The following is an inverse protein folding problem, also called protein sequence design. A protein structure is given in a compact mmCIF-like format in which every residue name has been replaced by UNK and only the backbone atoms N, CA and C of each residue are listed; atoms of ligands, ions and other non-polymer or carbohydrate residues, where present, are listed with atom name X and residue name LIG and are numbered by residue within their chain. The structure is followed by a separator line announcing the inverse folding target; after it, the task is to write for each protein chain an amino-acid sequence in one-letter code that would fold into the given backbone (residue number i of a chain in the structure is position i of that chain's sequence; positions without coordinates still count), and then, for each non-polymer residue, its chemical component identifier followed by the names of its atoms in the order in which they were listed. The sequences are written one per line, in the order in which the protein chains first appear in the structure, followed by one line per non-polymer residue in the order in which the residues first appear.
data_IF_170822147494
#
_entry.id   IF_170822147494
#
_cell.length_a   1.000
_cell.length_b   1.000
_cell.length_c   1.000
_cell.angle_alpha   90.00
_cell.angle_beta   90.00
_cell.angle_gamma   90.00
#
_symmetry.space_group_name_H-M   'P 1'
#
loop_
_entity.id
_entity.type
_entity.pdbx_description
1 polymer ?
#
# COMPACT_ATOMS: atom_id res chain seq x y z
N UNK A 1 5.82 13.64 -11.64
CA UNK A 1 5.32 12.39 -11.58
C UNK A 1 6.30 11.46 -10.74
N UNK A 2 5.61 11.03 -9.94
CA UNK A 2 6.78 10.09 -9.03
C UNK A 2 6.85 8.74 -9.75
N UNK A 3 8.28 8.24 -9.56
CA UNK A 3 8.89 6.90 -9.84
C UNK A 3 8.08 5.57 -8.81
N UNK A 4 7.92 4.86 -9.51
CA UNK A 4 7.48 3.69 -8.79
C UNK A 4 8.39 3.68 -7.09
N UNK A 5 9.52 3.72 -6.82
CA UNK A 5 10.56 4.02 -6.00
C UNK A 5 9.70 4.75 -4.76
N UNK A 6 9.83 6.20 -5.16
CA UNK A 6 8.90 7.20 -4.56
C UNK A 6 7.33 6.55 -3.86
N UNK A 7 6.88 6.40 -5.03
CA UNK A 7 5.58 5.66 -4.79
C UNK A 7 5.07 4.88 -3.29
N UNK A 8 6.31 3.73 -3.62
CA UNK A 8 6.73 2.89 -2.19
C UNK A 8 7.18 3.49 -1.22
N UNK A 9 7.71 4.50 -1.19
CA UNK A 9 8.49 5.30 -0.51
C UNK A 9 7.07 5.77 0.29
N UNK A 10 6.16 6.58 -0.27
CA UNK A 10 5.34 7.39 -0.01
C UNK A 10 4.26 6.45 0.63
N UNK A 11 3.85 5.19 0.12
CA UNK A 11 2.82 4.58 0.87
C UNK A 11 3.61 3.80 2.13
N UNK A 12 4.78 3.32 2.45
CA UNK A 12 5.03 2.92 3.46
C UNK A 12 5.22 3.83 4.45
N UNK A 13 5.73 5.15 4.01
CA UNK A 13 4.91 5.99 5.06
C UNK A 13 4.12 6.56 5.68
N UNK A 14 3.23 6.02 4.66
CA UNK A 14 1.53 6.05 5.12
C UNK A 14 0.77 5.38 5.93
N UNK A 15 1.84 3.95 5.83
CA UNK A 15 1.37 2.85 6.53
C UNK A 15 2.04 2.91 8.03
N UNK A 16 3.10 3.85 8.43
CA UNK A 16 3.86 4.10 9.41
C UNK A 16 3.46 5.13 10.30
N UNK A 17 2.60 5.81 9.75
CA UNK A 17 2.17 7.23 10.25
C UNK A 17 0.54 6.92 11.07
N UNK A 18 0.22 5.35 10.97
CA UNK A 18 -1.06 4.81 10.97
C UNK A 18 -0.41 3.53 12.18
N UNK A 19 0.59 3.81 12.23
CA UNK A 19 1.21 2.40 13.22
C UNK A 19 0.90 1.62 12.36
N UNK A 20 1.00 1.15 11.50
CA UNK A 20 1.30 -0.79 11.00
C UNK A 20 2.76 -1.01 11.29
N UNK A 21 2.77 -2.25 11.16
CA UNK A 21 3.43 -3.17 11.82
C UNK A 21 4.17 -3.74 10.69
N UNK A 22 5.74 -4.11 11.30
CA UNK A 22 6.52 -4.95 9.71
C UNK A 22 6.39 -4.20 8.49
N UNK A 23 6.56 -3.13 8.57
CA UNK A 23 6.21 -2.21 7.26
C UNK A 23 7.53 -2.50 6.25
N UNK A 24 7.39 -3.19 4.96
CA UNK A 24 8.18 -3.87 4.09
C UNK A 24 7.92 -3.20 3.07
N UNK A 25 9.21 -2.90 2.09
CA UNK A 25 9.09 -2.37 0.45
C UNK A 25 10.14 -3.05 0.07
N UNK A 26 9.27 -3.96 -0.87
CA UNK A 26 10.35 -4.69 -1.90
C UNK A 26 10.44 -4.72 -3.11
N UNK A 27 11.46 -4.51 -3.73
CA UNK A 27 12.07 -4.24 -5.16
C UNK A 27 11.24 -5.58 -5.85
N UNK A 28 10.15 -5.55 -6.68
CA UNK A 28 10.36 -7.27 -7.70
C UNK A 28 10.44 -6.63 -8.75
N UNK A 29 10.63 -5.75 -9.06
CA UNK A 29 10.46 -5.84 -10.88
C UNK A 29 11.63 -6.60 -11.62
N UNK A 30 12.53 -7.35 -11.31
CA UNK A 30 13.03 -7.88 -11.71
C UNK A 30 12.31 -9.76 -11.62
N UNK A 31 11.44 -9.90 -10.88
CA UNK A 31 11.16 -11.14 -10.70
C UNK A 31 9.82 -11.28 -10.91
N UNK A 32 8.79 -10.46 -11.75
CA UNK A 32 7.75 -10.10 -12.13
C UNK A 32 7.09 -9.15 -13.00
N UNK A 33 6.06 -9.64 -13.78
CA UNK A 33 5.80 -7.91 -14.25
C UNK A 33 4.23 -7.62 -13.75
N UNK A 34 4.14 -8.02 -12.97
CA UNK A 34 3.21 -7.96 -12.22
C UNK A 34 3.08 -6.28 -11.54
N UNK A 35 4.45 -6.16 -11.36
CA UNK A 35 4.35 -4.79 -10.58
C UNK A 35 5.87 -3.96 -10.05
N UNK A 36 6.22 -3.35 -10.25
CA UNK A 36 7.99 -3.08 -9.49
C UNK A 36 8.23 -2.98 -8.05
N UNK A 37 6.99 -3.08 -7.13
CA UNK A 37 7.18 -2.51 -5.79
C UNK A 37 6.06 -3.47 -5.48
N UNK A 38 6.34 -4.54 -3.69
CA UNK A 38 5.10 -4.58 -3.06
C UNK A 38 5.56 -3.98 -1.77
N UNK A 39 4.33 -3.13 -1.54
CA UNK A 39 4.74 -2.71 0.04
C UNK A 39 3.68 -3.95 0.81
N UNK A 40 3.84 -3.91 2.16
CA UNK A 40 3.55 -4.74 3.07
C UNK A 40 3.44 -4.54 4.62
N UNK A 41 2.54 -4.24 4.81
CA UNK A 41 2.33 -3.99 6.55
C UNK A 41 1.29 -4.89 6.82
N UNK A 42 1.37 -4.89 8.37
CA UNK A 42 0.44 -5.71 9.14
C UNK A 42 -0.21 -4.76 10.45
N UNK A 43 -1.81 -4.85 10.78
CA UNK A 43 -2.83 -4.56 11.44
C UNK A 43 -2.57 -5.36 12.48
N UNK A 44 -3.34 -4.57 13.69
CA UNK A 44 -3.33 -5.31 14.74
C UNK A 44 -4.80 -5.83 14.69
N UNK A 45 -5.81 -4.94 14.14
CA UNK A 45 -7.33 -5.95 14.30
C UNK A 45 -8.13 -5.20 13.16
N UNK A 46 -8.97 -5.04 12.61
CA UNK A 46 -10.13 -4.49 11.32
C UNK A 46 -9.88 -3.21 11.26
N UNK A 47 -9.92 -2.74 12.28
CA UNK A 47 -10.37 -1.26 12.73
C UNK A 47 -8.67 -0.87 12.46
N UNK A 48 -7.51 -1.13 12.54
CA UNK A 48 -6.46 -0.42 12.11
C UNK A 48 -6.17 -1.19 10.98
N UNK A 49 -6.33 -2.44 10.32
CA UNK A 49 -6.23 -2.35 9.18
C UNK A 49 -6.78 -1.88 7.88
N UNK A 50 -8.10 -1.23 8.18
CA UNK A 50 -9.26 0.01 7.98
C UNK A 50 -8.13 1.09 7.85
N UNK A 51 -8.05 1.59 8.90
CA UNK A 51 -7.08 2.75 9.04
C UNK A 51 -6.10 3.14 8.22
N UNK A 52 -5.18 1.66 7.97
CA UNK A 52 -3.74 1.62 6.89
C UNK A 52 -4.65 1.99 5.81
N UNK A 53 -5.11 1.30 5.40
CA UNK A 53 -6.04 1.08 3.80
C UNK A 53 -6.42 2.86 3.47
N UNK A 54 -7.21 3.13 4.71
CA UNK A 54 -7.52 4.66 3.93
C UNK A 54 -6.33 5.31 4.11
N UNK A 55 -5.89 5.60 4.80
CA UNK A 55 -4.17 6.06 5.12
C UNK A 55 -3.44 6.81 3.83
N UNK A 56 -3.26 5.30 2.68
CA UNK A 56 -2.62 4.93 2.34
C UNK A 56 -3.12 5.55 0.43
N UNK A 57 -4.98 5.36 0.60
CA UNK A 57 -5.41 6.06 -0.25
C UNK A 57 -5.32 7.42 -0.25
N UNK A 58 -5.54 7.74 0.91
CA UNK A 58 -5.20 9.61 1.11
C UNK A 58 -3.74 10.24 1.08
N UNK A 59 -3.02 9.56 0.82
CA UNK A 59 -1.62 9.89 0.60
C UNK A 59 -1.23 10.09 -0.56
N UNK A 60 -1.49 8.93 -1.09
CA UNK A 60 -1.30 8.59 -2.57
C UNK A 60 -2.08 9.61 -3.51
N UNK A 61 -3.19 9.81 -3.01
CA UNK A 61 -4.13 10.79 -3.58
C UNK A 61 -3.52 12.17 -3.53
N UNK A 62 -3.33 12.91 -2.27
CA UNK A 62 -2.65 14.10 -1.87
C UNK A 62 -1.67 14.36 -2.49
N UNK A 63 -0.64 13.51 -2.75
CA UNK A 63 0.86 13.54 -2.43
C UNK A 63 1.01 13.75 -3.65
N UNK A 64 0.29 12.45 -4.57
CA UNK A 64 0.74 12.22 -6.07
C UNK A 64 0.23 11.84 -6.98
N UNK A 65 -1.06 12.00 -6.61
CA UNK A 65 -2.36 12.39 -7.48
C UNK A 65 -3.36 11.00 -8.34
N UNK A 66 -2.64 9.51 -6.93
CA UNK A 66 -2.75 8.35 -7.55
C UNK A 66 -3.47 7.47 -7.10
N UNK A 67 -4.48 7.58 -8.11
CA UNK A 67 -5.77 6.07 -7.35
C UNK A 67 -5.31 4.89 -7.60
N UNK A 68 -5.95 3.77 -6.67
CA UNK A 68 -5.58 2.14 -7.10
C UNK A 68 -6.91 1.93 -8.04
N UNK A 69 -5.93 1.37 -9.50
CA UNK A 69 -6.36 1.08 -10.47
C UNK A 69 -7.73 -0.30 -9.97
N UNK A 70 -7.13 -1.35 -9.36
CA UNK A 70 -8.09 -2.03 -8.71
C UNK A 70 -7.90 -2.48 -7.15
N UNK A 71 -8.73 -2.86 -6.72
CA UNK A 71 -8.90 -3.12 -4.94
C UNK A 71 -9.43 -4.38 -4.64
N UNK A 72 -8.90 -5.59 -3.95
CA UNK A 72 -9.20 -6.54 -3.60
C UNK A 72 -9.31 -6.56 -1.70
N UNK A 73 -10.04 -7.11 -1.18
CA UNK A 73 -10.62 -7.47 -0.32
C UNK A 73 -11.71 -6.40 0.30
N UNK A 74 -12.07 -6.69 1.40
CA UNK A 74 -13.31 -5.47 1.79
C UNK A 74 -12.61 -5.02 3.15
N UNK A 75 -13.57 -4.27 3.67
CA UNK A 75 -13.22 -3.72 5.26
C UNK A 75 -13.99 -4.81 5.97
N UNK A 76 -13.25 -4.99 7.14
CA UNK A 76 -13.59 -6.38 7.77
C UNK A 76 -12.96 -7.30 7.44
N UNK A 77 -12.20 -7.31 6.31
CA UNK A 77 -11.19 -8.64 5.91
C UNK A 77 -10.04 -8.90 6.67
N UNK A 78 -9.11 -9.80 6.45
CA UNK A 78 -8.02 -9.96 7.37
C UNK A 78 -6.84 -9.67 6.29
N UNK A 79 -7.72 -9.09 4.77
CA UNK A 79 -6.34 -8.83 3.80
C UNK A 79 -6.92 -7.50 2.87
N UNK A 80 -5.97 -7.18 2.46
CA UNK A 80 -6.94 -5.72 1.63
C UNK A 80 -5.67 -5.57 1.05
N UNK A 81 -5.84 -5.51 -0.76
CA UNK A 81 -4.67 -5.47 -1.91
C UNK A 81 -5.43 -3.98 -2.35
N UNK A 82 -4.65 -3.26 -2.79
CA UNK A 82 -4.27 -1.62 -3.35
C UNK A 82 -3.32 -2.12 -4.72
N UNK A 83 -3.88 -2.10 -6.02
CA UNK A 83 -2.85 -2.26 -6.95
C UNK A 83 -3.06 -1.34 -7.77
N UNK A 84 -1.61 -0.25 -7.68
CA UNK A 84 -1.79 1.18 -8.53
C UNK A 84 -1.23 0.84 -9.73
N UNK A 85 -1.07 -0.50 -10.05
CA UNK A 85 -0.16 -0.72 -11.13
C UNK A 85 1.68 -0.90 -11.15
N UNK A 86 2.36 0.02 -10.80
CA UNK A 86 3.51 0.18 -10.35
C UNK A 86 4.00 -0.54 -9.20
N UNK A 87 3.06 0.06 -8.34
CA UNK A 87 3.46 -0.80 -6.96
C UNK A 87 2.04 -1.52 -6.73
N UNK A 88 2.17 -2.55 -5.65
CA UNK A 88 0.53 -3.02 -4.89
C UNK A 88 1.26 -2.90 -3.43
N UNK A 89 0.06 -2.77 -2.88
CA UNK A 89 -0.22 -2.47 -1.16
C UNK A 89 -0.49 -3.94 -0.78
N UNK A 90 -0.16 -4.21 0.18
CA UNK A 90 -0.41 -5.55 0.59
C UNK A 90 -0.76 -4.87 2.46
N UNK A 91 -1.78 -4.96 2.68
CA UNK A 91 -2.46 -4.95 4.27
C UNK A 91 -3.01 -6.19 5.29
N UNK A 92 -2.01 -6.79 6.03
CA UNK A 92 -2.56 -7.76 6.39
C UNK A 92 -2.94 -7.84 8.12
#
# INVERSE_FOLDING_TARGET
MKTPKELALLAARALSDKKGKEIQALEIADLTTLADYFVLATGSSNTQINALVDNVEKVLHEEAGEEPLHREGYRGGTWVLLDYGCIAVHVF
#
